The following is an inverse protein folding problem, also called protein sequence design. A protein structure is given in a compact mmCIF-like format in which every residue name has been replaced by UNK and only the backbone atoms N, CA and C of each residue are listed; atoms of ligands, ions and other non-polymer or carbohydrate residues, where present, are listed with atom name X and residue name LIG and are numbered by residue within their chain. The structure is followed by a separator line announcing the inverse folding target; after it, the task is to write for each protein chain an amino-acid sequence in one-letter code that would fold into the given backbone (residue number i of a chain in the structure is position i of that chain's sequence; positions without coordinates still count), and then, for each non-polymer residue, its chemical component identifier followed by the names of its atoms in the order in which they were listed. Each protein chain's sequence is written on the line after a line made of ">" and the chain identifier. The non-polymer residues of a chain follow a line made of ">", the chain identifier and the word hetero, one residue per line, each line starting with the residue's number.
data_IF_120947866358
#
_entry.id   IF_120947866358
#
_cell.length_a   1.000
_cell.length_b   1.000
_cell.length_c   1.000
_cell.angle_alpha   90.00
_cell.angle_beta   90.00
_cell.angle_gamma   90.00
#
_symmetry.space_group_name_H-M   'P 1'
#
loop_
_entity.id
_entity.type
_entity.pdbx_description
1 polymer ?
#
# COMPACT_ATOMS: atom_id res chain seq x y z
N UNK A 1 8.18 -25.58 21.07
CA UNK A 1 7.24 -25.24 20.28
C UNK A 1 7.33 -24.61 18.56
N UNK A 2 6.99 -25.42 17.68
CA UNK A 2 7.37 -25.26 16.36
C UNK A 2 6.49 -24.24 15.68
N UNK A 3 7.19 -22.56 15.09
CA UNK A 3 5.50 -21.94 14.86
C UNK A 3 5.59 -22.04 13.39
N UNK A 4 4.50 -22.72 13.15
CA UNK A 4 3.77 -23.27 11.84
C UNK A 4 4.22 -21.45 11.10
N UNK A 5 4.67 -21.64 9.45
CA UNK A 5 5.11 -20.40 8.77
C UNK A 5 3.61 -19.77 8.13
N UNK A 6 3.64 -18.49 8.65
CA UNK A 6 2.36 -18.04 7.83
C UNK A 6 2.20 -18.54 6.42
N UNK A 7 1.01 -18.41 5.58
CA UNK A 7 0.97 -18.69 4.49
C UNK A 7 1.72 -17.87 3.90
N UNK A 8 2.07 -17.85 2.79
CA UNK A 8 2.58 -16.88 1.62
C UNK A 8 2.07 -15.37 1.76
N UNK A 9 0.73 -15.55 1.07
CA UNK A 9 -0.04 -14.00 1.28
C UNK A 9 0.31 -13.23 2.63
N UNK A 10 0.29 -13.90 3.77
CA UNK A 10 0.53 -13.45 4.52
C UNK A 10 2.09 -12.75 5.36
N UNK A 11 2.68 -13.77 4.67
CA UNK A 11 4.70 -13.74 4.88
C UNK A 11 4.48 -12.27 3.84
N UNK A 12 3.85 -12.16 2.90
CA UNK A 12 4.22 -11.16 1.92
C UNK A 12 3.60 -9.32 2.48
N UNK A 13 2.59 -9.40 3.53
CA UNK A 13 1.57 -8.85 4.08
C UNK A 13 2.60 -8.16 5.37
N UNK A 14 2.85 -8.92 5.68
CA UNK A 14 4.43 -8.42 7.00
C UNK A 14 5.23 -7.90 6.63
N UNK A 15 5.74 -8.74 5.37
CA UNK A 15 7.50 -7.73 4.33
C UNK A 15 6.98 -6.68 3.79
N UNK A 16 5.74 -6.61 3.53
CA UNK A 16 5.48 -4.96 3.18
C UNK A 16 5.07 -3.98 3.66
N UNK A 17 4.60 -4.30 5.33
CA UNK A 17 4.36 -3.66 6.33
C UNK A 17 5.38 -3.24 7.12
N UNK A 18 6.36 -4.08 7.31
CA UNK A 18 7.69 -3.59 7.56
C UNK A 18 8.52 -2.45 6.89
N UNK A 19 8.43 -2.51 5.55
CA UNK A 19 9.13 -1.95 4.83
C UNK A 19 8.10 -0.36 4.97
N UNK A 20 7.07 -0.42 4.64
CA UNK A 20 6.17 0.76 5.02
C UNK A 20 6.38 1.18 6.40
N UNK A 21 6.57 0.99 7.38
CA UNK A 21 6.87 1.25 8.92
C UNK A 21 8.66 1.98 8.34
N UNK A 22 9.40 1.19 7.73
CA UNK A 22 10.60 1.92 7.40
C UNK A 22 11.08 3.12 6.85
N UNK A 23 10.29 3.12 5.50
CA UNK A 23 9.94 4.19 4.68
C UNK A 23 9.31 5.50 5.53
N UNK A 24 8.01 5.20 5.98
CA UNK A 24 8.19 6.21 6.90
C UNK A 24 8.69 7.17 8.05
N UNK A 25 9.13 6.00 8.71
CA UNK A 25 10.83 6.47 9.68
C UNK A 25 11.69 7.02 8.54
N UNK A 26 12.15 6.90 7.65
CA UNK A 26 13.16 7.32 6.81
C UNK A 26 12.40 9.11 5.86
N UNK A 27 11.28 8.91 5.88
CA UNK A 27 10.54 9.95 5.36
C UNK A 27 10.46 11.00 6.36
N UNK A 28 10.38 10.64 7.77
CA UNK A 28 10.41 11.95 8.95
C UNK A 28 11.61 12.37 8.63
N UNK A 29 12.85 12.26 8.82
CA UNK A 29 14.14 12.71 8.01
C UNK A 29 14.01 13.66 7.41
N UNK A 30 13.34 13.56 6.04
CA UNK A 30 13.42 14.40 5.25
C UNK A 30 13.84 16.39 5.43
N UNK A 31 14.32 16.34 4.93
CA UNK A 31 14.40 18.17 5.33
C UNK A 31 13.16 18.48 4.34
N UNK A 32 13.25 18.93 3.21
CA UNK A 32 12.40 18.97 2.46
C UNK A 32 10.79 18.54 2.04
N UNK A 33 10.14 19.65 2.05
CA UNK A 33 8.72 19.55 2.61
C UNK A 33 7.98 18.25 1.34
N UNK A 34 8.83 18.41 -0.37
CA UNK A 34 8.37 17.87 -1.60
C UNK A 34 8.61 16.45 -1.29
N UNK A 35 10.06 16.47 -0.88
CA UNK A 35 10.53 14.80 -0.60
C UNK A 35 9.96 14.03 0.43
N UNK A 36 9.63 14.85 1.47
CA UNK A 36 9.08 14.28 2.85
C UNK A 36 7.41 13.62 2.29
N UNK A 37 6.92 14.73 1.63
CA UNK A 37 5.73 14.24 0.96
C UNK A 37 5.58 12.95 0.10
N UNK A 38 6.66 12.90 -1.07
CA UNK A 38 6.52 12.10 -1.96
C UNK A 38 7.04 10.48 -1.08
N UNK A 39 7.80 10.92 -0.44
CA UNK A 39 8.44 9.45 0.25
C UNK A 39 7.25 9.07 1.32
N UNK A 40 6.74 9.84 2.24
CA UNK A 40 5.38 9.66 2.89
C UNK A 40 4.12 8.79 1.73
N UNK A 41 4.05 9.40 1.24
CA UNK A 41 3.25 8.59 -0.09
C UNK A 41 3.59 6.97 -0.63
N UNK A 42 4.46 7.01 -1.07
CA UNK A 42 5.43 5.85 -1.09
C UNK A 42 5.01 4.76 0.24
N UNK A 43 5.32 5.08 1.31
CA UNK A 43 5.26 4.59 2.88
C UNK A 43 3.91 4.40 2.51
N UNK A 44 2.64 5.33 2.30
CA UNK A 44 1.57 4.65 1.87
C UNK A 44 1.14 3.83 1.56
N UNK A 45 1.69 3.61 0.08
CA UNK A 45 1.31 3.01 -0.67
C UNK A 45 2.32 1.74 -0.76
N UNK A 46 2.84 1.12 0.13
CA UNK A 46 3.52 -0.06 0.80
C UNK A 46 2.15 -0.58 1.80
N UNK A 47 1.63 0.01 2.62
CA UNK A 47 1.04 0.02 3.69
C UNK A 47 -0.65 -0.82 3.15
N UNK A 48 -0.89 0.17 2.20
CA UNK A 48 -2.15 -0.23 1.33
C UNK A 48 -1.87 -1.82 0.61
N UNK A 49 -0.49 -1.95 -0.11
CA UNK A 49 -0.38 -3.47 -0.51
C UNK A 49 -0.20 -4.48 0.84
N UNK A 50 0.23 -3.74 1.52
CA UNK A 50 0.13 -5.29 2.13
C UNK A 50 -1.23 -5.76 3.09
N UNK A 51 -2.64 -4.26 3.36
CA UNK A 51 -3.76 -4.93 3.27
C UNK A 51 -4.27 -5.73 2.21
N UNK A 52 -3.91 -5.11 0.99
CA UNK A 52 -4.55 -5.89 0.19
C UNK A 52 -3.76 -7.78 0.04
N UNK A 53 -2.59 -7.42 0.32
CA UNK A 53 -1.91 -9.19 0.71
C UNK A 53 -2.49 -10.22 1.28
N UNK A 54 -2.74 -9.07 2.49
CA UNK A 54 -3.08 -9.76 3.98
C UNK A 54 -4.79 -10.11 3.66
N UNK A 55 -5.48 -9.63 2.90
CA UNK A 55 -6.82 -9.82 2.46
C UNK A 55 -7.45 -10.49 0.94
N UNK A 56 -6.02 -11.02 0.33
CA UNK A 56 -6.19 -11.75 -1.07
C UNK A 56 -6.47 -13.06 -0.62
N UNK A 57 -7.89 -13.24 -0.84
CA UNK A 57 -8.26 -14.88 -0.56
C UNK A 57 -7.54 -15.45 -1.88
N UNK A 58 -7.68 -16.34 -1.34
CA UNK A 58 -6.86 -17.59 -2.68
C UNK A 58 -8.04 -17.95 -3.54
N UNK A 59 -8.65 -17.12 -4.51
CA UNK A 59 -9.77 -17.12 -5.44
C UNK A 59 -8.73 -17.59 -6.67
N UNK A 60 -9.26 -18.70 -7.28
CA UNK A 60 -9.26 -19.30 -8.40
C UNK A 60 -8.06 -18.08 -9.79
N UNK A 61 -7.42 -18.65 -10.17
CA UNK A 61 -6.39 -17.56 -11.36
C UNK A 61 -7.63 -16.87 -12.03
N UNK A 62 -7.62 -15.76 -11.92
CA UNK A 62 -8.44 -14.85 -11.89
C UNK A 62 -7.26 -14.25 -13.41
N UNK A 63 -8.18 -14.36 -14.42
CA UNK A 63 -7.23 -13.92 -16.11
C UNK A 63 -6.77 -12.08 -16.01
N UNK A 64 -5.44 -12.60 -15.96
CA UNK A 64 -4.44 -11.09 -16.06
C UNK A 64 -4.98 -10.39 -17.00
N UNK A 65 -5.98 -10.02 -17.76
CA UNK A 65 -7.20 -9.32 -18.70
C UNK A 65 -7.73 -8.00 -17.99
N UNK A 66 -8.58 -8.61 -16.33
CA UNK A 66 -9.12 -7.59 -15.72
C UNK A 66 -8.44 -6.82 -15.03
N UNK A 67 -6.60 -7.06 -15.28
CA UNK A 67 -5.94 -6.23 -14.49
C UNK A 67 -5.67 -4.96 -15.02
N UNK A 68 -6.73 -4.05 -15.63
CA UNK A 68 -6.61 -2.50 -15.55
C UNK A 68 -6.25 -2.29 -14.39
N UNK A 69 -5.76 -1.06 -14.12
CA UNK A 69 -4.79 -0.46 -12.97
C UNK A 69 -5.95 0.07 -12.30
N UNK A 70 -7.04 -0.29 -11.73
CA UNK A 70 -7.72 -0.19 -10.64
C UNK A 70 -6.52 0.31 -9.62
N UNK A 71 -6.73 1.88 -9.31
CA UNK A 71 -5.59 1.83 -8.39
C UNK A 71 -5.22 1.42 -7.39
N UNK A 72 -4.84 0.77 -6.37
CA UNK A 72 -4.14 0.32 -5.30
C UNK A 72 -5.49 0.52 -4.36
N UNK A 73 -5.61 2.50 -4.10
CA UNK A 73 -6.82 2.97 -3.21
C UNK A 73 -8.38 2.26 -3.94
N UNK A 74 -8.46 2.25 -4.81
CA UNK A 74 -9.35 1.76 -5.44
C UNK A 74 -10.13 0.23 -4.91
N UNK A 75 -8.88 -0.70 -5.17
CA UNK A 75 -9.07 -1.95 -4.78
C UNK A 75 -9.19 -1.60 -3.19
N UNK A 76 -8.48 -1.11 -2.82
CA UNK A 76 -8.62 -1.20 -1.04
C UNK A 76 -10.01 -0.91 -0.65
N UNK A 77 -10.69 -0.01 -0.95
CA UNK A 77 -12.02 0.27 -0.77
C UNK A 77 -13.11 -0.93 -0.90
N UNK A 78 -12.55 -2.02 -1.74
CA UNK A 78 -13.45 -2.75 -1.82
C UNK A 78 -12.86 -4.19 -0.82
N UNK A 79 -11.59 -4.06 -0.41
CA UNK A 79 -11.53 -5.61 0.59
C UNK A 79 -11.32 -4.77 1.80
N UNK A 80 -10.93 -3.48 2.17
CA UNK A 80 -11.16 -2.79 3.33
C UNK A 80 -12.14 -1.96 3.75
N UNK A 81 -13.66 -2.01 3.25
CA UNK A 81 -14.23 -0.42 3.35
C UNK A 81 -13.59 0.36 4.50
N UNK A 82 -13.72 -0.16 5.52
CA UNK A 82 -13.28 0.92 6.56
C UNK A 82 -11.77 1.78 6.27
N UNK A 83 -11.19 1.35 5.39
CA UNK A 83 -10.01 2.25 5.18
C UNK A 83 -10.43 3.37 3.86
N UNK A 84 -11.99 3.47 3.67
CA UNK A 84 -12.77 3.94 2.20
C UNK A 84 -11.67 5.09 2.71
N UNK A 85 -12.28 6.13 3.84
CA UNK A 85 -11.94 7.59 4.06
C UNK A 85 -10.22 7.94 3.53
N UNK A 86 -9.79 6.97 3.62
CA UNK A 86 -8.25 7.21 3.60
C UNK A 86 -7.66 7.05 2.60
N UNK A 87 -8.28 5.64 1.47
CA UNK A 87 -8.07 5.57 0.40
C UNK A 87 -8.31 6.91 -0.75
N UNK A 88 -9.64 7.52 -0.07
CA UNK A 88 -10.04 8.27 -1.19
C UNK A 88 -9.37 9.74 -0.99
N UNK A 89 -8.25 9.90 0.41
CA UNK A 89 -7.34 10.89 1.11
C UNK A 89 -6.39 10.66 -0.04
N UNK A 90 -5.85 9.46 -0.15
CA UNK A 90 -4.68 9.74 -1.06
C UNK A 90 -4.69 8.93 -2.52
N UNK A 91 -5.51 9.08 -2.89
CA UNK A 91 -6.29 9.32 -4.34
C UNK A 91 -6.28 10.57 -4.58
N UNK A 92 -7.03 11.09 -3.92
CA UNK A 92 -7.00 13.08 -4.58
C UNK A 92 -5.71 13.03 -4.48
N UNK A 93 -4.73 12.85 -3.05
CA UNK A 93 -3.11 13.41 -3.63
C UNK A 93 -2.33 13.01 -3.91
N UNK A 94 -2.58 12.18 -4.94
CA UNK A 94 -2.04 11.47 -5.99
C UNK A 94 -1.42 12.13 -7.03
N UNK A 95 -2.27 13.13 -7.51
CA UNK A 95 -1.70 14.70 -8.65
C UNK A 95 -1.08 15.26 -7.95
N UNK A 96 -0.75 15.53 -6.37
CA UNK A 96 -0.01 16.33 -6.04
C UNK A 96 1.33 15.63 -5.63
N UNK A 97 1.40 14.65 -5.56
CA UNK A 97 2.67 13.80 -5.61
C UNK A 97 3.56 13.85 -6.62
N UNK A 98 2.50 13.29 -7.70
CA UNK A 98 2.93 13.76 -9.33
C UNK A 98 3.51 14.81 -9.61
N UNK A 99 3.48 15.71 -9.01
CA UNK A 99 3.68 17.37 -8.93
C UNK A 99 5.14 17.93 -8.09
N UNK A 100 5.03 17.03 -6.43
CA UNK A 100 6.51 17.22 -6.41
C UNK A 100 7.74 16.34 -6.53
N UNK A 101 7.89 15.38 -7.52
CA UNK A 101 8.64 14.84 -8.01
C UNK A 101 9.15 15.20 -9.07
N UNK A 102 8.56 15.90 -9.35
CA UNK A 102 9.30 16.99 -10.42
C UNK A 102 10.38 17.68 -11.17
#
# INVERSE_FOLDING_TARGET
>A
MARVPPPPARQSALILLSQARRALNEAALLHRPAERYAATHLAALRAAAAVLAARARPAAPVPRRLARPTSAWTLLCRVAPELTEWAGFFAAGAAKRAAAEA
#
